data_IF_541581916866
#
_entry.id   IF_541581916866
#
_cell.length_a   1.000
_cell.length_b   1.000
_cell.length_c   1.000
_cell.angle_alpha   90.00
_cell.angle_beta   90.00
_cell.angle_gamma   90.00
#
_symmetry.space_group_name_H-M   'P 1'
#
loop_
_entity.id
_entity.type
_entity.pdbx_description
1 polymer ?
#
# COMPACT_ATOMS: atom_id res chain seq x y z
N UNK A 1 -18.89 54.21 -29.25
CA UNK A 1 -19.43 54.42 -30.42
C UNK A 1 -19.73 53.55 -31.37
N UNK A 2 -21.28 52.48 -30.76
CA UNK A 2 -22.71 52.52 -30.85
C UNK A 2 -22.66 53.36 -32.83
N UNK A 3 -23.61 52.60 -33.46
CA UNK A 3 -24.45 53.17 -33.99
C UNK A 3 -25.29 51.65 -34.63
N UNK A 4 -26.19 51.44 -33.41
CA UNK A 4 -27.43 50.73 -34.26
C UNK A 4 -28.30 51.39 -34.81
N UNK A 5 -29.32 51.25 -35.76
CA UNK A 5 -30.69 51.63 -35.77
C UNK A 5 -31.55 50.67 -36.13
N UNK A 6 -33.34 50.51 -35.10
CA UNK A 6 -34.18 49.61 -35.14
C UNK A 6 -35.17 49.95 -36.27
N UNK A 7 -35.64 48.80 -36.96
CA UNK A 7 -37.17 48.55 -36.29
C UNK A 7 -37.66 48.15 -37.24
N UNK A 8 -38.89 47.32 -37.14
CA UNK A 8 -39.75 46.75 -36.42
C UNK A 8 -40.48 46.11 -36.86
N UNK A 9 -41.16 45.03 -36.24
CA UNK A 9 -42.36 43.83 -36.19
C UNK A 9 -42.45 44.02 -37.77
N UNK A 10 -42.99 42.70 -38.00
CA UNK A 10 -44.72 41.98 -38.42
C UNK A 10 -44.66 40.97 -39.73
N UNK A 11 -44.73 39.43 -38.78
CA UNK A 11 -45.90 38.58 -38.99
C UNK A 11 -46.21 38.03 -40.34
N UNK A 12 -46.54 37.47 -40.30
CA UNK A 12 -46.99 36.18 -41.31
C UNK A 12 -46.80 35.77 -43.03
N UNK A 13 -46.52 34.28 -43.07
CA UNK A 13 -47.64 33.42 -44.36
C UNK A 13 -46.20 33.46 -45.41
N UNK A 14 -46.49 32.11 -45.49
CA UNK A 14 -46.46 31.07 -47.02
C UNK A 14 -46.33 30.03 -46.84
N UNK A 15 -46.91 28.92 -46.58
CA UNK A 15 -47.45 28.13 -47.56
C UNK A 15 -46.70 27.23 -48.18
N UNK A 16 -46.01 25.95 -48.10
CA UNK A 16 -46.81 24.82 -49.46
C UNK A 16 -46.64 23.31 -48.65
N UNK A 17 -46.91 22.69 -49.41
CA UNK A 17 -48.20 21.78 -49.58
C UNK A 17 -47.86 20.50 -49.18
N UNK A 18 -48.94 19.70 -48.70
CA UNK A 18 -49.84 18.69 -48.51
C UNK A 18 -49.22 18.06 -50.15
N UNK A 19 -48.31 17.05 -49.57
CA UNK A 19 -48.50 15.61 -50.20
C UNK A 19 -49.12 14.57 -49.52
N UNK A 20 -49.98 13.50 -50.59
CA UNK A 20 -51.03 12.52 -49.18
C UNK A 20 -50.10 11.78 -49.30
N UNK A 21 -49.69 10.42 -48.52
CA UNK A 21 -49.20 9.05 -48.41
C UNK A 21 -49.76 8.90 -47.84
N UNK A 22 -50.82 7.82 -47.61
CA UNK A 22 -51.57 6.73 -46.75
C UNK A 22 -50.32 5.74 -45.86
N UNK A 23 -50.39 5.70 -44.47
CA UNK A 23 -50.19 5.22 -43.82
C UNK A 23 -51.61 4.86 -42.88
N UNK A 24 -51.84 3.58 -43.59
CA UNK A 24 -52.44 2.38 -42.85
C UNK A 24 -52.71 2.35 -41.35
N UNK A 25 -53.51 2.45 -40.74
CA UNK A 25 -52.87 2.14 -39.17
C UNK A 25 -53.02 1.06 -38.89
N UNK A 26 -51.70 0.45 -39.34
CA UNK A 26 -51.72 -1.21 -37.72
C UNK A 26 -51.58 -0.38 -36.55
N UNK A 27 -52.87 -0.87 -35.99
CA UNK A 27 -52.53 -0.77 -34.17
C UNK A 27 -51.91 -1.57 -34.03
N UNK A 28 -50.38 -0.84 -33.71
CA UNK A 28 -48.74 -1.64 -33.17
C UNK A 28 -49.22 -0.98 -31.90
N UNK A 29 -49.89 -1.37 -30.60
CA UNK A 29 -49.74 -1.15 -29.04
C UNK A 29 -48.54 -0.89 -28.57
N UNK A 30 -47.66 -0.02 -27.91
CA UNK A 30 -46.17 -0.12 -27.73
C UNK A 30 -46.06 -1.46 -27.02
N UNK A 31 -44.93 -2.06 -27.80
CA UNK A 31 -44.54 -3.21 -27.14
C UNK A 31 -44.20 -2.87 -25.89
N UNK A 32 -45.14 -4.05 -25.04
CA UNK A 32 -44.70 -4.08 -23.34
C UNK A 32 -43.40 -3.66 -23.22
N UNK A 33 -42.83 -2.65 -21.87
CA UNK A 33 -42.00 -2.40 -21.95
C UNK A 33 -41.02 -4.34 -21.29
N UNK A 34 -39.53 -4.41 -21.95
CA UNK A 34 -39.55 -5.91 -21.63
C UNK A 34 -39.64 -6.22 -20.01
N UNK A 35 -40.35 -7.36 -19.82
CA UNK A 35 -40.03 -7.22 -18.41
C UNK A 35 -39.09 -7.42 -18.08
N UNK A 36 -39.10 -7.10 -16.68
CA UNK A 36 -37.83 -7.03 -15.71
C UNK A 36 -37.38 -8.43 -15.32
N UNK A 37 -36.09 -8.61 -16.07
CA UNK A 37 -35.90 -10.62 -15.87
C UNK A 37 -36.10 -10.68 -14.43
N UNK A 38 -37.45 -11.31 -14.28
CA UNK A 38 -37.86 -12.45 -13.38
C UNK A 38 -36.52 -12.91 -13.02
N UNK A 39 -35.57 -13.01 -12.07
CA UNK A 39 -34.54 -14.04 -11.47
C UNK A 39 -35.50 -14.92 -10.57
N UNK A 40 -35.48 -16.55 -10.97
CA UNK A 40 -35.63 -17.57 -10.17
C UNK A 40 -35.20 -17.37 -8.98
N UNK A 41 -35.49 -17.54 -8.13
CA UNK A 41 -34.60 -18.03 -6.11
C UNK A 41 -34.44 -19.32 -6.71
N UNK A 42 -32.78 -19.53 -6.75
CA UNK A 42 -32.54 -20.88 -6.42
C UNK A 42 -33.14 -21.92 -5.72
N UNK A 43 -33.13 -23.28 -6.18
CA UNK A 43 -33.96 -24.19 -5.06
C UNK A 43 -33.14 -24.66 -4.50
N UNK A 44 -31.71 -25.15 -4.34
CA UNK A 44 -30.93 -25.49 -2.94
C UNK A 44 -30.49 -24.63 -1.97
N UNK A 45 -30.19 -24.65 -1.06
CA UNK A 45 -29.06 -23.79 0.08
C UNK A 45 -27.99 -23.32 -0.89
N UNK A 46 -27.60 -23.90 -1.12
CA UNK A 46 -25.77 -23.52 -2.06
C UNK A 46 -26.25 -22.94 -3.05
N UNK A 47 -27.29 -22.80 -3.93
CA UNK A 47 -27.67 -21.98 -4.97
C UNK A 47 -27.43 -20.75 -4.32
N UNK A 48 -28.89 -20.74 -3.32
CA UNK A 48 -29.74 -19.44 -2.78
C UNK A 48 -28.17 -18.85 -2.36
N UNK A 49 -27.16 -19.32 -1.36
CA UNK A 49 -25.88 -18.69 -1.33
C UNK A 49 -25.00 -17.98 -2.43
N UNK A 50 -24.78 -19.02 -3.14
CA UNK A 50 -24.12 -18.07 -4.69
C UNK A 50 -24.97 -16.97 -5.44
N UNK A 51 -26.45 -17.17 -5.27
CA UNK A 51 -27.14 -16.39 -6.16
C UNK A 51 -26.87 -14.74 -5.45
N UNK A 52 -26.91 -14.69 -4.22
CA UNK A 52 -26.72 -14.08 -2.77
C UNK A 52 -25.32 -13.36 -2.85
N UNK A 53 -24.56 -14.06 -3.21
CA UNK A 53 -22.97 -13.36 -3.47
C UNK A 53 -22.80 -12.53 -4.99
N UNK A 54 -23.43 -13.01 -5.69
CA UNK A 54 -23.69 -12.02 -7.17
C UNK A 54 -24.36 -10.86 -7.06
N UNK A 55 -25.13 -10.71 -5.90
CA UNK A 55 -25.91 -9.66 -5.62
C UNK A 55 -25.38 -8.78 -4.60
N UNK A 56 -24.29 -9.37 -3.54
CA UNK A 56 -23.68 -8.37 -2.55
C UNK A 56 -22.29 -8.47 -3.15
N UNK A 57 -21.66 -9.21 -4.02
CA UNK A 57 -20.20 -8.52 -4.16
C UNK A 57 -19.86 -8.93 -5.96
N UNK A 58 -20.64 -8.97 -6.25
CA UNK A 58 -20.76 -8.52 -7.85
C UNK A 58 -19.84 -9.75 -8.47
N UNK A 59 -19.98 -10.75 -8.02
CA UNK A 59 -19.25 -12.41 -8.44
C UNK A 59 -19.91 -13.48 -9.47
N UNK A 60 -19.41 -13.95 -9.78
CA UNK A 60 -20.12 -15.15 -10.81
C UNK A 60 -20.50 -15.95 -9.81
N UNK A 61 -21.35 -16.67 -9.72
CA UNK A 61 -22.07 -17.41 -8.19
C UNK A 61 -21.92 -18.62 -8.95
N UNK A 62 -20.52 -19.15 -9.79
CA UNK A 62 -19.97 -20.38 -10.46
C UNK A 62 -18.51 -20.01 -9.59
N UNK A 63 -18.73 -18.84 -9.00
CA UNK A 63 -16.84 -18.25 -8.38
C UNK A 63 -16.96 -19.26 -6.79
N UNK A 64 -18.32 -19.24 -6.40
CA UNK A 64 -18.41 -19.73 -5.30
C UNK A 64 -18.31 -21.36 -4.87
N UNK A 65 -17.39 -21.73 -4.13
CA UNK A 65 -18.09 -23.30 -3.56
C UNK A 65 -17.78 -23.48 -2.38
N UNK A 66 -18.29 -24.49 -1.44
CA UNK A 66 -18.17 -24.99 -0.19
C UNK A 66 -16.45 -25.23 0.12
N UNK A 67 -15.92 -24.84 0.66
CA UNK A 67 -14.05 -25.37 0.99
C UNK A 67 -14.57 -26.46 2.09
N UNK A 68 -15.41 -25.68 3.25
CA UNK A 68 -14.88 -26.88 3.79
C UNK A 68 -16.41 -26.45 4.91
N UNK A 69 -16.90 -26.75 6.21
CA UNK A 69 -18.09 -27.13 7.41
C UNK A 69 -18.39 -25.54 7.27
N UNK A 70 -17.26 -24.81 7.23
CA UNK A 70 -17.87 -23.48 7.81
C UNK A 70 -17.09 -22.20 7.11
N UNK A 71 -16.46 -22.33 5.78
CA UNK A 71 -15.99 -21.86 4.86
C UNK A 71 -16.11 -22.00 3.04
N UNK A 72 -16.42 -20.99 3.13
CA UNK A 72 -16.70 -21.03 1.02
C UNK A 72 -14.96 -20.35 0.66
N UNK A 73 -14.66 -21.35 -0.67
CA UNK A 73 -13.64 -20.77 -1.53
C UNK A 73 -14.61 -19.71 -2.84
N UNK A 74 -13.74 -18.34 -2.55
CA UNK A 74 -14.19 -17.59 -3.68
C UNK A 74 -13.22 -17.47 -4.62
N UNK A 75 -13.79 -17.14 -5.93
CA UNK A 75 -12.80 -17.09 -7.19
C UNK A 75 -11.07 -17.75 -7.22
N UNK A 76 -11.20 -18.81 -6.24
CA UNK A 76 -10.33 -19.81 -6.37
C UNK A 76 -9.33 -19.85 -5.47
N UNK A 77 -9.26 -18.50 -4.73
CA UNK A 77 -7.82 -18.33 -3.48
C UNK A 77 -8.68 -17.41 -2.60
N UNK A 78 -9.40 -17.01 -2.59
CA UNK A 78 -10.10 -16.42 -1.21
C UNK A 78 -10.99 -16.81 -0.15
N UNK A 79 -11.32 -16.87 0.99
CA UNK A 79 -11.84 -17.58 2.22
C UNK A 79 -12.68 -16.48 2.35
N UNK A 80 -13.89 -17.30 2.78
CA UNK A 80 -14.91 -16.39 3.44
C UNK A 80 -15.27 -17.29 4.67
N UNK A 81 -15.65 -17.21 5.82
CA UNK A 81 -16.49 -17.81 6.97
C UNK A 81 -18.63 -18.01 6.20
N UNK A 82 -18.61 -18.79 6.44
CA UNK A 82 -20.52 -18.81 6.16
C UNK A 82 -21.44 -17.39 7.25
N UNK A 83 -20.52 -17.47 8.17
CA UNK A 83 -20.99 -16.71 9.61
C UNK A 83 -20.71 -14.71 8.26
N UNK A 84 -19.82 -15.04 8.24
CA UNK A 84 -19.39 -13.72 7.69
C UNK A 84 -20.67 -13.43 7.01
N UNK A 85 -21.22 -14.41 5.89
CA UNK A 85 -21.94 -14.05 4.87
C UNK A 85 -23.21 -13.32 5.38
N UNK A 86 -23.62 -14.93 6.34
CA UNK A 86 -25.13 -14.24 7.07
C UNK A 86 -25.22 -13.03 7.99
N UNK A 87 -24.20 -12.82 8.06
CA UNK A 87 -24.00 -11.26 9.11
C UNK A 87 -24.27 -10.09 8.09
N UNK A 88 -23.58 -10.16 6.87
CA UNK A 88 -23.37 -9.00 5.55
C UNK A 88 -24.76 -9.17 5.03
N UNK A 89 -25.62 -10.37 5.07
CA UNK A 89 -26.79 -10.20 4.31
C UNK A 89 -27.92 -9.47 5.44
N UNK A 90 -27.43 -9.34 6.59
CA UNK A 90 -28.26 -8.19 7.76
C UNK A 90 -27.89 -7.00 7.90
N UNK A 91 -26.64 -6.89 7.50
CA UNK A 91 -26.48 -5.42 7.71
C UNK A 91 -26.06 -4.54 5.92
N UNK A 92 -26.22 -5.37 5.32
CA UNK A 92 -26.56 -4.83 3.66
C UNK A 92 -28.13 -4.70 2.95
N UNK A 93 -28.62 -3.56 3.05
CA UNK A 93 -30.04 -3.69 2.49
C UNK A 93 -29.93 -4.50 1.07
N UNK A 94 -30.79 -5.25 0.80
CA UNK A 94 -30.85 -6.09 -0.46
C UNK A 94 -31.33 -4.52 -1.45
N UNK A 95 -30.46 -4.24 -2.20
CA UNK A 95 -31.00 -2.91 -3.00
C UNK A 95 -31.36 -4.21 -4.44
N UNK A 96 -32.91 -3.62 -4.56
CA UNK A 96 -33.65 -4.43 -5.87
C UNK A 96 -32.84 -3.43 -6.59
N UNK A 97 -32.49 -4.33 -7.83
CA UNK A 97 -31.78 -3.60 -8.80
C UNK A 97 -32.63 -2.85 -9.68
N UNK A 98 -32.79 -1.70 -9.28
CA UNK A 98 -33.74 -0.53 -10.28
C UNK A 98 -32.23 0.70 -10.31
N UNK A 99 -31.96 0.80 -11.32
CA UNK A 99 -31.09 1.80 -11.82
C UNK A 99 -30.51 2.57 -11.09
N UNK A 100 -29.23 1.98 -10.20
CA UNK A 100 -28.59 2.68 -9.30
C UNK A 100 -26.88 2.94 -9.95
N UNK A 101 -27.10 3.83 -10.49
CA UNK A 101 -25.89 4.26 -11.08
C UNK A 101 -24.76 4.30 -9.71
N UNK A 102 -24.42 4.01 -8.84
CA UNK A 102 -24.26 3.99 -7.71
C UNK A 102 -23.06 3.20 -7.51
N UNK A 103 -22.14 3.15 -7.46
CA UNK A 103 -20.83 2.17 -6.57
C UNK A 103 -21.22 2.29 -5.49
N UNK A 104 -21.83 1.34 -4.52
CA UNK A 104 -21.92 0.99 -3.46
C UNK A 104 -20.51 0.36 -2.46
N UNK A 105 -19.78 1.22 -1.86
CA UNK A 105 -17.93 1.44 -1.38
C UNK A 105 -18.09 -0.25 -0.43
N UNK A 106 -17.13 -1.27 -1.59
CA UNK A 106 -17.10 -2.12 -0.03
C UNK A 106 -17.63 -2.19 1.17
N UNK A 107 -18.26 -3.46 1.83
CA UNK A 107 -18.34 -2.87 3.32
C UNK A 107 -17.20 -3.07 4.11
N UNK A 108 -15.69 -3.70 3.42
CA UNK A 108 -14.33 -4.31 3.74
C UNK A 108 -13.50 -2.32 4.36
N UNK A 109 -14.35 -1.33 4.25
CA UNK A 109 -13.93 -0.24 4.42
C UNK A 109 -12.68 -0.44 5.28
N UNK A 110 -11.27 -0.68 5.12
CA UNK A 110 -10.67 -0.65 6.79
C UNK A 110 -10.51 1.15 6.81
N UNK A 111 -11.05 1.40 7.97
CA UNK A 111 -11.11 2.99 9.13
C UNK A 111 -10.36 2.95 10.15
N UNK A 112 -9.98 3.92 10.24
CA UNK A 112 -8.75 4.50 11.20
C UNK A 112 -7.50 4.45 10.82
N UNK A 113 -6.60 5.02 11.51
CA UNK A 113 -5.16 5.17 11.80
C UNK A 113 -4.92 4.53 12.75
N UNK A 114 -4.20 3.16 11.77
CA UNK A 114 -3.84 1.83 12.32
C UNK A 114 -2.69 1.01 11.88
N UNK A 115 -1.59 0.56 12.32
CA UNK A 115 -0.46 -0.64 12.10
C UNK A 115 -1.76 -1.77 11.96
N UNK A 116 -1.82 -2.72 10.79
CA UNK A 116 -2.10 -3.66 11.33
C UNK A 116 -1.05 -4.88 11.19
N UNK A 117 -0.91 -5.30 12.34
CA UNK A 117 0.09 -6.43 12.79
C UNK A 117 -0.27 -8.03 11.63
N UNK A 118 0.94 -8.40 11.70
CA UNK A 118 0.93 -9.27 10.89
C UNK A 118 2.18 -10.28 11.78
N UNK A 119 1.12 -11.44 12.23
CA UNK A 119 1.96 -12.61 12.65
C UNK A 119 2.52 -13.31 12.29
N UNK A 120 3.60 -13.42 12.22
CA UNK A 120 4.07 -14.72 11.91
C UNK A 120 4.37 -15.50 13.04
N UNK A 121 4.53 -17.41 12.88
CA UNK A 121 4.62 -18.45 13.87
C UNK A 121 6.69 -18.49 12.94
N UNK A 122 6.98 -18.16 14.05
CA UNK A 122 8.90 -17.86 13.78
C UNK A 122 9.14 -19.63 13.97
N UNK A 123 10.34 -20.30 12.80
CA UNK A 123 10.44 -21.58 12.76
C UNK A 123 9.82 -22.27 11.68
N UNK A 124 8.20 -21.72 11.32
CA UNK A 124 7.60 -22.93 10.65
C UNK A 124 7.44 -22.33 8.92
N UNK A 125 8.58 -21.23 8.46
CA UNK A 125 8.51 -20.61 7.17
C UNK A 125 9.74 -20.87 6.16
N UNK A 126 9.26 -21.56 5.33
CA UNK A 126 10.36 -21.90 4.30
C UNK A 126 11.45 -21.02 4.02
N UNK A 127 13.14 -20.97 3.51
CA UNK A 127 13.83 -19.92 3.22
C UNK A 127 12.97 -19.14 2.51
N UNK A 128 13.56 -18.22 3.00
CA UNK A 128 13.10 -16.71 2.00
C UNK A 128 11.63 -16.54 1.78
N UNK A 129 10.40 -16.94 2.48
CA UNK A 129 8.97 -16.05 2.77
C UNK A 129 8.99 -15.24 3.25
N UNK A 130 9.85 -15.26 4.93
CA UNK A 130 10.00 -13.96 5.28
C UNK A 130 10.31 -13.10 4.79
N UNK A 131 11.29 -12.89 3.88
CA UNK A 131 11.68 -11.69 2.88
C UNK A 131 10.70 -11.72 2.09
N UNK A 132 10.18 -12.15 1.02
CA UNK A 132 9.25 -12.18 0.16
C UNK A 132 7.95 -11.51 1.01
N UNK A 133 7.42 -11.81 2.06
CA UNK A 133 6.10 -11.20 2.43
C UNK A 133 6.62 -9.70 3.09
N UNK A 134 8.36 -9.26 3.61
CA UNK A 134 8.37 -7.59 3.75
C UNK A 134 8.72 -7.16 2.57
N UNK A 135 8.87 -7.93 1.63
CA UNK A 135 9.15 -6.96 0.28
C UNK A 135 7.45 -6.89 -0.22
N UNK A 136 6.49 -7.80 -0.19
CA UNK A 136 5.16 -7.69 -0.58
C UNK A 136 4.16 -6.39 0.69
N UNK A 137 4.79 -6.77 1.70
CA UNK A 137 4.04 -5.50 2.74
C UNK A 137 4.77 -4.12 2.08
N UNK A 138 5.96 -3.66 1.64
CA UNK A 138 7.08 -2.88 1.40
C UNK A 138 6.34 -1.95 0.63
N UNK A 139 6.13 -2.93 -1.06
CA UNK A 139 5.00 -2.80 -1.74
C UNK A 139 3.61 -1.47 -1.50
N UNK A 140 2.85 -2.73 -0.66
CA UNK A 140 1.12 -2.27 -0.38
C UNK A 140 1.92 -0.83 0.74
N UNK A 141 2.49 -0.76 1.49
CA UNK A 141 2.44 0.62 2.33
C UNK A 141 3.04 1.61 1.79
N UNK A 142 4.26 1.39 0.09
CA UNK A 142 4.25 2.52 -0.38
C UNK A 142 3.26 3.11 -0.98
N UNK A 143 2.61 2.18 -2.24
CA UNK A 143 0.92 2.71 -2.75
C UNK A 143 0.24 3.41 -1.61
N UNK A 144 0.15 2.99 -0.58
CA UNK A 144 -1.12 3.38 0.37
C UNK A 144 -0.60 4.49 0.79
N UNK A 145 0.74 4.41 1.44
CA UNK A 145 1.26 5.78 2.28
C UNK A 145 1.12 6.90 1.86
N UNK A 146 1.56 6.76 0.14
CA UNK A 146 2.28 7.44 -1.11
C UNK A 146 0.57 8.24 -1.48
N UNK A 147 -0.44 7.69 -1.18
CA UNK A 147 -1.80 7.99 -1.63
C UNK A 147 -2.62 8.12 -0.43
N UNK A 148 -1.56 8.16 0.64
CA UNK A 148 -2.53 8.83 1.81
C UNK A 148 -3.46 8.27 2.65
N UNK A 149 -3.54 6.58 2.53
CA UNK A 149 -3.78 6.16 3.33
C UNK A 149 -3.44 6.34 4.64
N UNK A 150 -4.51 5.70 5.81
CA UNK A 150 -4.01 6.29 7.61
C UNK A 150 -3.36 5.19 8.13
N UNK A 151 -3.48 3.44 7.28
CA UNK A 151 -3.02 2.37 7.77
C UNK A 151 -2.07 2.12 7.36
N UNK A 152 -1.24 1.20 7.52
CA UNK A 152 0.11 0.13 7.34
C UNK A 152 0.13 -0.92 7.73
N UNK A 153 1.05 -1.66 6.98
CA UNK A 153 1.23 -3.21 7.55
C UNK A 153 2.18 -3.38 8.28
N UNK A 154 2.51 -4.06 9.14
CA UNK A 154 3.79 -4.42 9.77
C UNK A 154 4.07 -6.02 10.35
N UNK A 155 5.06 -6.71 9.78
CA UNK A 155 5.08 -7.70 10.55
C UNK A 155 5.68 -8.14 11.70
N UNK A 156 5.57 -8.88 12.69
CA UNK A 156 5.94 -8.92 13.92
C UNK A 156 6.16 -11.10 14.02
N UNK A 157 7.56 -10.98 14.50
CA UNK A 157 7.77 -12.54 14.80
C UNK A 157 6.79 -13.12 16.15
N UNK A 158 6.37 -12.23 16.87
CA UNK A 158 5.23 -12.53 18.02
C UNK A 158 4.21 -12.71 17.62
N UNK A 159 3.14 -13.64 17.43
CA UNK A 159 1.71 -13.79 17.01
C UNK A 159 1.46 -13.17 17.60
N UNK A 160 1.26 -12.89 18.77
CA UNK A 160 0.04 -12.33 19.27
C UNK A 160 0.25 -10.92 20.18
N UNK A 161 -1.11 -9.88 20.31
CA UNK A 161 -2.35 -9.70 19.48
C UNK A 161 -1.43 -9.38 18.08
N UNK A 162 -2.45 -10.38 17.28
CA UNK A 162 -2.00 -10.40 15.63
C UNK A 162 -3.07 -9.72 15.09
N UNK A 163 -3.36 -8.77 14.27
CA UNK A 163 -4.86 -8.39 13.55
C UNK A 163 -4.87 -9.59 11.71
N UNK A 164 -3.38 -9.71 11.42
CA UNK A 164 -3.63 -10.99 10.34
C UNK A 164 -2.70 -12.00 10.97
N UNK A 165 -2.75 -13.44 10.67
CA UNK A 165 -2.08 -14.11 11.03
C UNK A 165 -1.50 -14.87 9.49
N UNK A 166 0.13 -15.14 9.59
CA UNK A 166 0.70 -15.69 8.35
C UNK A 166 0.94 -16.83 8.75
N UNK A 167 0.34 -18.06 7.84
CA UNK A 167 1.04 -19.62 7.98
C UNK A 167 1.03 -20.10 7.34
N UNK A 168 1.74 -21.39 7.11
CA UNK A 168 1.97 -22.36 6.03
C UNK A 168 1.43 -23.54 5.94
N UNK A 169 0.98 -24.55 4.90
CA UNK A 169 0.00 -25.38 5.10
C UNK A 169 0.21 -26.28 3.91
N UNK A 170 -0.05 -27.32 3.27
CA UNK A 170 0.22 -28.61 2.20
C UNK A 170 -1.47 -28.46 1.97
N UNK A 171 -1.53 -27.91 0.53
CA UNK A 171 -2.70 -28.47 -0.23
C UNK A 171 -2.61 -28.52 -1.30
N UNK A 172 -2.83 -29.65 -1.56
CA UNK A 172 -1.76 -30.88 -2.74
C UNK A 172 -2.68 -30.74 -3.80
N UNK A 173 -3.97 -30.56 -3.39
CA UNK A 173 -5.44 -30.63 -4.50
C UNK A 173 -5.59 -29.10 -4.70
N UNK A 174 -4.72 -28.02 -4.46
CA UNK A 174 -5.16 -27.08 -4.94
C UNK A 174 -3.74 -26.05 -5.77
N UNK A 175 -4.24 -25.92 -6.89
CA UNK A 175 -3.80 -24.96 -7.57
C UNK A 175 -3.44 -23.20 -7.41
N UNK A 176 -3.12 -23.08 -6.52
CA UNK A 176 -2.71 -21.70 -5.79
C UNK A 176 -1.92 -21.37 -4.61
N UNK A 177 -0.89 -20.67 -4.56
CA UNK A 177 -0.13 -20.24 -3.85
C UNK A 177 -0.30 -19.50 -2.56
N UNK A 178 -1.88 -19.11 -2.30
CA UNK A 178 -2.23 -18.89 -1.36
C UNK A 178 -3.94 -18.91 -1.00
N UNK A 179 -3.73 -19.00 0.55
CA UNK A 179 -5.41 -19.21 0.57
C UNK A 179 -5.56 -18.14 1.66
N UNK A 180 -6.29 -16.85 1.50
CA UNK A 180 -6.89 -15.60 1.93
C UNK A 180 -8.08 -15.25 2.70
N UNK A 181 -7.85 -15.08 3.61
CA UNK A 181 -9.46 -14.73 4.34
C UNK A 181 -9.99 -13.18 4.22
N UNK A 182 -11.27 -13.00 3.37
CA UNK A 182 -11.63 -11.93 3.35
C UNK A 182 -11.89 -10.48 4.55
N UNK A 183 -12.04 -9.38 4.37
CA UNK A 183 -12.30 -8.70 5.43
C UNK A 183 -13.68 -9.16 5.76
N UNK A 184 -14.49 -8.47 7.44
CA UNK A 184 -15.44 -9.07 7.62
C UNK A 184 -16.11 -7.92 7.54
N UNK A 185 -17.28 -7.17 8.46
CA UNK A 185 -18.50 -6.16 8.59
C UNK A 185 -17.78 -5.21 9.64
N UNK A 186 -16.27 -5.56 10.30
CA UNK A 186 -15.70 -5.13 11.27
C UNK A 186 -14.65 -3.87 11.22
N UNK A 187 -14.69 -3.91 9.98
CA UNK A 187 -13.52 -3.10 9.38
C UNK A 187 -12.12 -3.10 9.43
N UNK A 188 -12.07 -4.08 9.79
CA UNK A 188 -10.57 -5.28 9.93
C UNK A 188 -10.31 -6.01 8.52
N UNK A 189 -8.61 -5.68 8.42
CA UNK A 189 -8.24 -6.77 7.42
C UNK A 189 -9.02 -8.36 7.67
N UNK A 190 -8.71 -8.73 6.41
CA UNK A 190 -8.94 -10.22 6.10
C UNK A 190 -7.91 -10.65 7.34
N UNK A 191 -8.14 -11.82 8.00
CA UNK A 191 -7.96 -12.39 9.27
C UNK A 191 -6.58 -13.30 9.43
N UNK A 192 -6.44 -13.80 7.83
CA UNK A 192 -5.43 -14.65 7.93
C UNK A 192 -5.04 -14.75 6.48
N UNK A 193 -3.36 -15.44 6.33
CA UNK A 193 -2.98 -15.59 4.91
C UNK A 193 -2.05 -17.11 4.94
N UNK A 194 -2.60 -17.91 4.11
CA UNK A 194 -2.00 -19.61 4.27
C UNK A 194 -1.28 -19.80 2.87
N UNK A 195 0.41 -19.93 3.03
CA UNK A 195 0.72 -19.88 1.95
C UNK A 195 0.63 -21.89 1.86
N UNK A 196 0.51 -22.12 0.31
CA UNK A 196 0.54 -23.33 -0.26
C UNK A 196 1.63 -23.69 -0.36
N UNK A 197 2.18 -24.58 0.39
CA UNK A 197 3.47 -25.44 0.39
C UNK A 197 3.48 -26.43 -0.55
N UNK A 198 2.32 -26.59 -0.84
CA UNK A 198 2.67 -28.11 -1.71
C UNK A 198 2.52 -27.37 -3.43
N UNK A 199 1.99 -26.19 -3.59
CA UNK A 199 1.91 -25.47 -4.89
C UNK A 199 3.35 -24.77 -4.48
N UNK A 200 4.21 -24.50 -4.04
CA UNK A 200 5.71 -23.62 -4.12
C UNK A 200 6.55 -24.97 -5.02
N UNK A 201 6.33 -26.11 -4.00
CA UNK A 201 7.23 -27.51 -4.48
C UNK A 201 7.02 -27.64 -5.87
N UNK A 202 5.61 -28.15 -5.85
CA UNK A 202 5.33 -28.54 -7.84
C UNK A 202 5.60 -27.32 -9.02
N UNK A 203 5.58 -25.94 -8.29
CA UNK A 203 5.83 -25.54 -9.73
C UNK A 203 7.34 -24.60 -9.29
N UNK A 204 8.19 -24.77 -8.49
CA UNK A 204 8.97 -24.30 -8.22
C UNK A 204 9.61 -22.85 -8.62
N UNK A 205 8.49 -22.27 -7.48
CA UNK A 205 8.38 -20.86 -7.41
C UNK A 205 9.86 -19.89 -7.17
N UNK A 206 10.11 -19.18 -7.91
CA UNK A 206 11.25 -18.63 -7.32
C UNK A 206 10.74 -17.27 -6.34
N UNK A 207 11.63 -16.14 -5.91
CA UNK A 207 11.63 -15.31 -4.78
C UNK A 207 10.82 -14.29 -5.33
N UNK A 208 10.69 -14.13 -6.62
CA UNK A 208 9.95 -12.79 -7.10
C UNK A 208 9.25 -12.97 -7.30
N UNK A 209 8.32 -14.68 -8.09
CA UNK A 209 6.91 -15.00 -8.14
C UNK A 209 6.35 -15.11 -6.49
N UNK A 210 7.24 -15.11 -5.58
CA UNK A 210 6.45 -15.62 -4.48
C UNK A 210 6.02 -13.75 -3.83
N UNK A 211 7.04 -13.12 -4.13
CA UNK A 211 6.90 -11.54 -3.76
C UNK A 211 5.60 -11.24 -4.25
N UNK A 212 5.09 -11.18 -5.93
CA UNK A 212 3.97 -11.12 -6.85
C UNK A 212 3.06 -11.65 -5.82
N UNK A 213 2.84 -13.08 -5.58
CA UNK A 213 1.68 -13.45 -5.29
C UNK A 213 1.69 -13.13 -3.69
N UNK A 214 2.40 -12.45 -2.77
CA UNK A 214 1.59 -12.29 -1.51
C UNK A 214 1.64 -10.59 -1.88
N UNK A 215 1.90 -9.54 -3.00
CA UNK A 215 1.54 -9.06 -3.19
C UNK A 215 -0.37 -8.87 -3.58
N UNK A 216 -0.07 -10.08 -4.45
CA UNK A 216 -1.80 -10.62 -4.18
C UNK A 216 -2.63 -10.61 -3.84
N UNK A 217 -2.09 -11.07 -2.28
CA UNK A 217 -2.91 -11.72 -1.34
C UNK A 217 -2.95 -10.64 -0.17
N UNK A 218 -2.07 -10.07 -0.51
CA UNK A 218 -2.70 -8.88 0.51
C UNK A 218 -3.51 -7.94 -0.12
N UNK A 219 -3.68 -7.83 -1.08
CA UNK A 219 -4.59 -7.28 -2.04
C UNK A 219 -6.15 -7.56 -1.85
N UNK A 220 -6.15 -8.85 -1.60
CA UNK A 220 -7.27 -9.67 -0.70
C UNK A 220 -7.39 -9.63 0.97
N UNK A 221 -6.43 -9.38 1.59
CA UNK A 221 -6.26 -8.77 2.91
C UNK A 221 -6.96 -7.46 3.26
N UNK A 222 -7.11 -6.63 2.19
CA UNK A 222 -7.95 -4.87 2.03
C UNK A 222 -9.23 -5.64 1.49
N UNK A 223 -9.42 -6.30 0.63
CA UNK A 223 -11.13 -6.69 0.45
C UNK A 223 -11.18 -6.51 -1.12
N UNK A 224 -9.72 -6.53 -1.74
CA UNK A 224 -9.77 -6.88 -3.42
C UNK A 224 -10.09 -8.30 -3.62
N UNK A 225 -10.63 -7.88 -5.23
CA UNK A 225 -11.23 -8.86 -5.96
C UNK A 225 -10.64 -8.96 -7.21
N UNK A 226 -10.51 -10.03 -8.19
CA UNK A 226 -9.95 -10.82 -8.95
C UNK A 226 -10.34 -9.08 -10.37
N UNK A 227 -8.88 -8.61 -10.98
CA UNK A 227 -9.16 -7.97 -11.68
C UNK A 227 -10.14 -8.09 -13.35
N UNK A 228 -10.12 -9.61 -13.80
CA UNK A 228 -10.59 -9.61 -14.66
C UNK A 228 -11.73 -10.60 -14.50
N UNK A 229 -12.68 -10.27 -13.11
CA UNK A 229 -14.20 -10.80 -13.40
C UNK A 229 -14.91 -10.14 -14.63
N UNK A 230 -15.87 -10.90 -15.01
CA UNK A 230 -17.09 -9.94 -15.70
C UNK A 230 -17.15 -8.46 -14.67
N UNK A 231 -18.01 -7.90 -15.82
CA UNK A 231 -18.19 -6.74 -15.30
C UNK A 231 -19.38 -6.81 -14.60
N UNK A 232 -20.07 -6.97 -13.36
CA UNK A 232 -21.20 -6.22 -12.78
C UNK A 232 -21.62 -5.00 -12.35
N UNK A 233 -23.02 -4.69 -12.11
CA UNK A 233 -23.08 -3.45 -11.83
C UNK A 233 -23.01 -2.52 -10.33
N UNK A 234 -22.42 -3.53 -9.83
CA UNK A 234 -21.93 -3.35 -8.72
C UNK A 234 -20.34 -2.52 -7.83
N UNK A 235 -19.51 -2.80 -8.49
CA UNK A 235 -18.27 -2.57 -7.97
C UNK A 235 -16.97 -1.64 -9.08
N UNK A 236 -16.74 -0.87 -9.56
CA UNK A 236 -15.77 0.56 -10.41
C UNK A 236 -15.29 1.00 -9.70
N UNK A 237 -14.15 0.05 -9.00
CA UNK A 237 -12.56 0.86 -8.20
C UNK A 237 -11.28 0.93 -9.74
N UNK A 238 -11.91 0.88 -10.47
CA UNK A 238 -10.95 1.13 -11.83
C UNK A 238 -9.58 0.17 -12.45
N UNK A 239 -9.89 -0.67 -11.55
CA UNK A 239 -9.36 -1.97 -11.54
C UNK A 239 -9.94 -3.51 -12.96
N UNK A 240 -11.32 -3.38 -12.72
CA UNK A 240 -11.45 -4.07 -13.38
C UNK A 240 -10.98 -4.34 -15.28
N UNK A 241 -11.13 -5.24 -15.30
CA UNK A 241 -10.44 -5.49 -17.11
C UNK A 241 -9.08 -5.23 -17.08
N UNK A 242 -8.24 -4.55 -16.14
CA UNK A 242 -6.93 -4.59 -16.05
C UNK A 242 -6.08 -5.71 -15.96
N UNK A 243 -5.55 -6.41 -17.00
CA UNK A 243 -4.63 -7.24 -17.33
C UNK A 243 -3.43 -7.47 -16.83
N UNK A 244 -2.82 -6.27 -16.03
CA UNK A 244 -1.90 -5.87 -15.66
C UNK A 244 -1.96 -5.83 -14.30
N UNK A 245 -3.34 -5.68 -13.82
CA UNK A 245 -3.41 -5.60 -12.38
C UNK A 245 -2.47 -6.89 -11.19
N UNK A 246 -1.97 -6.38 -10.53
CA UNK A 246 -1.59 -7.40 -9.50
C UNK A 246 -2.71 -8.42 -8.75
N UNK A 247 -3.95 -7.46 -8.84
CA UNK A 247 -5.10 -8.59 -8.88
C UNK A 247 -5.45 -9.47 -9.91
N UNK A 248 -5.20 -9.51 -10.98
CA UNK A 248 -5.74 -10.33 -11.89
C UNK A 248 -5.37 -11.98 -11.65
N UNK A 249 -6.53 -12.59 -12.16
CA UNK A 249 -6.67 -13.58 -11.30
C UNK A 249 -5.48 -14.83 -12.11
N UNK A 250 -4.87 -14.89 -13.46
CA UNK A 250 -3.67 -15.20 -14.40
C UNK A 250 -2.79 -14.56 -13.63
N UNK A 251 -2.55 -14.27 -12.38
CA UNK A 251 -1.25 -13.68 -11.63
C UNK A 251 0.19 -13.73 -12.58
N UNK A 252 1.45 -12.84 -12.79
CA UNK A 252 2.28 -13.21 -13.62
C UNK A 252 3.20 -14.46 -13.24
N UNK A 253 3.71 -15.55 -13.76
CA UNK A 253 4.27 -16.55 -13.55
C UNK A 253 6.15 -15.69 -13.82
N UNK A 254 6.24 -14.53 -13.61
CA UNK A 254 7.61 -14.25 -13.74
C UNK A 254 7.35 -12.52 -13.42
N UNK A 255 8.76 -12.25 -13.54
CA UNK A 255 9.53 -11.18 -12.43
C UNK A 255 8.19 -9.71 -12.87
N UNK A 256 7.78 -9.13 -11.90
CA UNK A 256 6.83 -7.96 -12.37
C UNK A 256 8.40 -6.50 -12.10
N UNK A 257 8.31 -6.06 -13.78
CA UNK A 257 8.97 -4.70 -13.94
C UNK A 257 8.02 -3.79 -13.53
N UNK A 258 6.77 -3.79 -12.98
CA UNK A 258 6.00 -2.82 -12.00
C UNK A 258 5.47 -3.38 -11.02
N UNK A 259 5.14 -3.85 -10.00
CA UNK A 259 4.22 -4.26 -8.84
C UNK A 259 2.36 -4.14 -9.21
N UNK A 260 2.42 -2.49 -9.18
CA UNK A 260 1.18 -2.03 -9.31
C UNK A 260 1.05 -1.24 -10.95
N UNK A 261 -0.58 -1.65 -11.30
CA UNK A 261 -0.60 -0.86 -12.43
C UNK A 261 -1.60 0.40 -12.26
N UNK A 262 -2.11 1.03 -13.37
CA UNK A 262 -2.13 2.23 -13.08
C UNK A 262 -4.03 1.95 -12.43
N UNK A 263 -4.50 0.89 -12.79
CA UNK A 263 -5.93 0.93 -12.30
C UNK A 263 -5.64 -0.07 -10.90
N UNK A 264 -4.95 -0.81 -10.47
CA UNK A 264 -4.30 -0.24 -9.07
C UNK A 264 -4.78 0.79 -8.15
N UNK A 265 -3.66 1.44 -8.75
CA UNK A 265 -3.27 3.00 -7.93
C UNK A 265 -4.37 3.60 -8.08
N UNK A 266 -5.34 3.81 -9.15
CA UNK A 266 -6.55 4.56 -8.82
C UNK A 266 -7.70 3.87 -8.03
N UNK A 267 -7.65 2.45 -7.98
CA UNK A 267 -8.38 2.09 -6.69
C UNK A 267 -7.67 2.30 -5.65
N UNK A 268 -6.71 2.18 -5.15
CA UNK A 268 -6.24 2.49 -3.61
C UNK A 268 -6.58 4.36 -3.53
N UNK A 269 -6.45 4.99 -4.36
CA UNK A 269 -6.81 6.48 -4.31
C UNK A 269 -8.36 6.74 -3.41
N UNK A 270 -9.15 5.51 -4.46
CA UNK A 270 -10.82 5.78 -4.55
C UNK A 270 -11.26 5.18 -3.37
N UNK A 271 -10.10 3.70 -2.73
CA UNK A 271 -10.77 3.44 -1.48
C UNK A 271 -10.07 3.63 -0.27
N UNK A 272 -8.92 3.89 -0.10
CA UNK A 272 -8.45 4.41 1.01
C UNK A 272 -7.83 5.85 0.57
N UNK A 273 -8.78 7.18 0.48
CA UNK A 273 -8.33 8.66 0.21
C UNK A 273 -7.47 8.91 1.80
N UNK A 274 -6.81 9.85 1.40
CA UNK A 274 -6.16 10.38 2.29
C UNK A 274 -7.22 11.51 3.18
N UNK A 275 -7.67 11.34 4.36
CA UNK A 275 -8.36 12.19 4.67
C UNK A 275 -7.61 14.16 4.39
N UNK A 276 -8.34 14.54 5.07
CA UNK A 276 -8.34 16.34 4.92
C UNK A 276 -7.27 16.11 6.46
N UNK A 277 -5.95 15.86 5.86
CA UNK A 277 -4.90 15.92 6.39
C UNK A 277 -4.35 17.58 6.29
N UNK A 278 -3.91 18.68 7.17
CA UNK A 278 -3.63 19.51 7.00
C UNK A 278 -2.21 19.71 6.46
N UNK A 279 -2.09 20.56 5.83
CA UNK A 279 -0.74 20.43 4.84
C UNK A 279 -0.19 21.71 5.07
N UNK A 280 1.35 21.06 5.41
CA UNK A 280 2.29 22.00 6.20
C UNK A 280 3.92 21.95 5.60
N UNK A 281 4.64 22.47 5.60
CA UNK A 281 6.04 22.64 5.87
C UNK A 281 7.04 21.30 6.60
N UNK A 282 7.84 20.80 6.39
CA UNK A 282 8.76 20.28 7.69
C UNK A 282 9.23 21.23 8.48
N UNK A 283 9.89 22.20 8.01
CA UNK A 283 10.97 23.05 8.80
C UNK A 283 12.10 23.20 7.52
N UNK A 284 12.89 23.58 8.28
CA UNK A 284 14.29 23.76 7.79
C UNK A 284 15.04 22.07 8.19
N UNK A 285 15.63 21.49 6.76
CA UNK A 285 16.41 20.21 7.20
C UNK A 285 16.84 20.17 8.59
N UNK A 286 17.89 21.11 8.66
CA UNK A 286 18.83 21.23 9.99
C UNK A 286 17.39 20.95 11.36
N UNK A 287 16.70 20.93 11.25
CA UNK A 287 15.95 20.79 12.36
C UNK A 287 15.24 19.76 12.74
N UNK A 288 14.76 18.48 11.61
CA UNK A 288 14.49 17.07 11.69
C UNK A 288 15.22 16.23 12.66
N UNK A 289 13.90 15.49 12.79
CA UNK A 289 14.34 14.47 13.64
C UNK A 289 15.24 13.32 12.99
N UNK A 290 15.03 12.86 11.53
CA UNK A 290 15.25 12.28 10.65
C UNK A 290 14.53 12.16 9.74
N UNK A 291 14.96 11.76 8.12
CA UNK A 291 14.17 12.02 6.87
C UNK A 291 14.43 10.09 6.19
N UNK A 292 13.49 10.03 5.75
CA UNK A 292 13.57 8.15 5.47
C UNK A 292 12.46 8.20 4.27
N UNK A 293 13.14 6.87 3.51
CA UNK A 293 12.27 6.85 1.84
C UNK A 293 11.21 5.44 2.45
N UNK A 294 10.42 5.01 2.14
CA UNK A 294 8.98 4.34 2.39
C UNK A 294 9.78 3.69 0.90
N UNK A 295 9.21 2.39 1.06
CA UNK A 295 8.59 1.65 -0.43
C UNK A 295 7.80 2.54 -0.74
N UNK A 296 7.73 1.70 -2.07
CA UNK A 296 7.06 3.15 -2.69
C UNK A 296 7.46 4.82 -2.92
N UNK A 297 8.82 5.09 -2.97
CA UNK A 297 9.80 6.10 -2.92
C UNK A 297 8.99 7.48 -2.40
N UNK A 298 7.74 7.07 -1.48
CA UNK A 298 7.52 8.37 -0.64
C UNK A 298 8.44 9.15 0.63
N UNK A 299 9.01 9.94 0.83
CA UNK A 299 9.79 10.34 2.26
C UNK A 299 8.72 10.90 3.00
N UNK A 300 9.32 10.72 3.92
CA UNK A 300 8.57 10.84 5.62
C UNK A 300 9.91 12.08 6.35
N UNK A 301 9.75 13.30 6.30
CA UNK A 301 10.20 14.04 7.25
C UNK A 301 9.75 14.42 8.67
N UNK A 302 10.53 13.70 9.47
CA UNK A 302 10.04 13.60 11.06
C UNK A 302 10.71 15.07 11.25
N UNK A 303 9.61 15.95 11.95
CA UNK A 303 10.42 17.14 13.10
C UNK A 303 10.76 16.72 14.54
N UNK A 304 11.42 17.60 14.50
CA UNK A 304 11.59 17.20 16.27
C UNK A 304 10.52 18.25 17.19
N UNK A 305 9.33 18.32 16.38
CA UNK A 305 7.52 18.53 17.53
C UNK A 305 7.04 17.81 17.11
N UNK A 306 7.52 16.63 16.57
CA UNK A 306 6.28 15.64 16.92
C UNK A 306 5.79 15.19 15.75
N UNK A 307 5.76 15.76 14.52
CA UNK A 307 5.34 16.04 13.44
C UNK A 307 5.61 15.24 12.31
N UNK A 308 5.56 14.23 11.38
CA UNK A 308 5.66 13.42 10.11
C UNK A 308 5.09 14.65 8.90
N UNK A 309 5.59 14.92 8.31
CA UNK A 309 5.47 15.16 6.77
C UNK A 309 5.62 14.12 5.72
N UNK A 310 4.41 14.05 5.17
CA UNK A 310 4.57 13.21 4.28
C UNK A 310 4.93 14.07 2.17
N UNK A 311 5.96 13.63 1.55
CA UNK A 311 6.57 14.79 0.40
C UNK A 311 7.09 13.92 -0.47
N UNK A 312 8.11 14.03 -1.27
CA UNK A 312 8.64 13.83 -2.54
C UNK A 312 10.75 14.02 -1.83
N UNK A 313 11.70 13.24 -2.45
CA UNK A 313 13.05 13.74 -2.10
C UNK A 313 13.53 15.54 -2.16
N UNK A 314 12.66 15.51 -3.03
CA UNK A 314 12.43 17.45 -3.34
C UNK A 314 11.82 18.42 -2.66
N UNK A 315 10.61 17.93 -2.23
CA UNK A 315 9.72 18.39 -1.66
C UNK A 315 9.04 18.20 -0.33
N UNK A 316 9.79 18.72 0.52
CA UNK A 316 9.01 18.48 2.27
C UNK A 316 7.90 19.54 2.23
N UNK A 317 6.88 19.81 1.67
CA UNK A 317 5.45 20.30 2.01
C UNK A 317 4.76 18.95 1.30
N UNK A 318 3.81 18.75 2.42
CA UNK A 318 2.66 17.82 2.40
C UNK A 318 1.50 17.46 3.45
N UNK A 319 0.96 16.16 3.51
CA UNK A 319 0.18 16.63 4.54
C UNK A 319 0.79 16.00 6.19
N UNK A 320 0.13 16.38 6.94
CA UNK A 320 1.16 16.05 8.17
C UNK A 320 0.61 14.98 9.32
N UNK A 321 0.84 14.33 9.77
CA UNK A 321 0.13 13.65 11.18
C UNK A 321 1.34 13.62 12.21
N UNK A 322 0.78 13.29 13.54
CA UNK A 322 2.04 13.23 14.59
C UNK A 322 2.25 11.90 14.70
N UNK A 323 4.25 12.07 15.47
CA UNK A 323 4.47 10.66 16.09
C UNK A 323 4.94 11.31 17.47
N UNK A 324 4.80 9.86 18.19
CA UNK A 324 5.45 9.96 19.52
C UNK A 324 7.10 9.03 20.13
N UNK A 325 7.35 9.50 20.34
CA UNK A 325 8.71 9.14 21.08
C UNK A 325 8.26 8.62 22.77
N UNK A 326 9.32 7.38 23.58
CA UNK A 326 9.25 7.68 24.78
C UNK A 326 9.46 8.50 25.65
N UNK A 327 8.97 8.64 27.04
CA UNK A 327 9.34 9.27 27.85
C UNK A 327 10.88 9.43 28.54
N UNK A 328 11.45 8.39 27.98
CA UNK A 328 13.02 8.52 28.44
C UNK A 328 13.63 8.09 27.30
N UNK A 329 12.71 8.73 25.99
CA UNK A 329 13.57 8.74 24.92
C UNK A 329 13.03 9.65 23.91
N UNK A 330 12.91 11.18 24.67
CA UNK A 330 12.59 12.65 23.64
C UNK A 330 13.05 12.13 22.11
N UNK A 331 12.08 12.54 21.90
CA UNK A 331 12.01 13.02 19.94
C UNK A 331 12.95 13.88 19.56
N UNK A 332 13.44 14.73 20.59
CA UNK A 332 14.69 15.85 20.56
C UNK A 332 15.70 14.75 20.37
N UNK A 333 15.60 13.98 21.00
CA UNK A 333 17.66 13.30 21.00
C UNK A 333 17.49 12.44 19.80
N UNK A 334 16.26 12.22 19.19
CA UNK A 334 16.57 11.56 18.22
C UNK A 334 17.58 12.43 16.80
N UNK A 335 18.78 11.93 16.43
CA UNK A 335 19.50 11.54 15.16
C UNK A 335 19.00 11.57 13.84
N UNK A 336 18.75 10.52 13.72
CA UNK A 336 18.19 9.43 12.39
C UNK A 336 17.25 8.49 12.49
N UNK A 337 16.39 8.27 11.74
CA UNK A 337 15.29 7.43 11.64
C UNK A 337 15.60 6.14 10.89
N UNK A 338 15.70 5.01 10.48
CA UNK A 338 15.82 4.54 9.33
C UNK A 338 14.68 3.39 9.34
N UNK A 339 14.36 2.83 7.98
CA UNK A 339 13.54 1.73 8.00
C UNK A 339 13.61 0.69 7.09
N UNK A 340 13.02 -0.18 7.08
CA UNK A 340 13.49 -2.06 6.81
C UNK A 340 12.41 -2.26 5.61
N UNK A 341 12.87 -2.73 4.77
CA UNK A 341 11.82 -3.48 3.94
C UNK A 341 10.36 -3.62 4.50
N UNK A 342 10.65 -4.60 5.62
CA UNK A 342 8.99 -4.55 6.26
C UNK A 342 8.53 -3.85 7.36
N UNK A 343 9.07 -2.53 6.47
CA UNK A 343 8.34 -1.03 7.68
C UNK A 343 8.73 -1.64 9.01
N UNK A 344 9.60 -2.09 9.62
CA UNK A 344 10.08 -1.73 11.06
C UNK A 344 10.88 -0.65 11.00
N UNK A 345 10.36 0.10 11.63
CA UNK A 345 11.31 1.60 12.09
C UNK A 345 12.36 1.67 13.02
N UNK A 346 13.40 1.93 13.20
CA UNK A 346 14.90 2.29 13.83
C UNK A 346 14.96 3.93 14.19
N UNK A 347 14.77 4.44 15.42
CA UNK A 347 14.79 5.63 16.25
C UNK A 347 16.33 5.26 16.55
N UNK A 348 17.38 6.13 16.38
CA UNK A 348 18.76 6.30 17.07
C UNK A 348 18.86 7.95 17.51
N UNK A 349 19.62 7.47 18.72
CA UNK A 349 19.38 8.67 19.54
C UNK A 349 20.70 9.08 20.20
N UNK A 350 21.01 10.35 20.23
CA UNK A 350 22.10 10.66 20.55
C UNK A 350 23.20 10.41 21.92
N UNK A 351 21.92 10.09 22.60
CA UNK A 351 22.68 9.43 23.63
C UNK A 351 23.65 7.93 23.36
N UNK A 352 23.50 7.61 22.44
CA UNK A 352 24.05 6.25 21.37
C UNK A 352 23.07 4.77 21.54
N UNK A 353 21.72 5.38 21.90
CA UNK A 353 21.28 3.89 22.07
C UNK A 353 20.19 4.09 20.67
N UNK A 354 19.37 2.93 20.09
CA UNK A 354 18.50 3.14 19.15
C UNK A 354 17.30 2.33 19.84
N UNK A 355 15.89 2.70 19.23
CA UNK A 355 14.54 1.71 19.45
C UNK A 355 14.10 1.68 17.98
N UNK A 356 13.36 0.11 18.24
CA UNK A 356 12.98 0.42 16.89
C UNK A 356 11.15 0.05 17.62
N UNK A 357 10.45 0.39 16.23
CA UNK A 357 9.18 0.87 16.21
C UNK A 357 8.44 0.67 15.01
N UNK A 358 7.57 1.63 15.16
CA UNK A 358 6.30 1.93 13.94
C UNK A 358 6.50 3.33 13.67
N UNK A 359 5.79 3.34 12.42
CA UNK A 359 5.97 4.79 11.51
C UNK A 359 5.65 5.77 12.16
N UNK A 360 5.09 6.13 13.12
CA UNK A 360 4.43 7.03 14.00
C UNK A 360 4.52 6.48 15.41
N UNK A 361 5.00 5.40 16.24
CA UNK A 361 5.24 5.46 17.63
C UNK A 361 6.64 5.17 17.56
N UNK A 362 7.72 5.97 17.64
CA UNK A 362 9.11 5.37 17.53
C UNK A 362 9.48 4.93 19.22
N UNK A 363 9.66 3.45 18.86
CA UNK A 363 9.95 3.19 20.59
C UNK A 363 8.90 2.16 20.84
N UNK A 364 7.93 2.14 20.95
CA UNK A 364 6.81 1.95 21.22
C UNK A 364 6.57 0.30 20.60
N UNK A 365 7.73 -0.27 20.67
CA UNK A 365 7.40 -2.10 20.74
C UNK A 365 7.41 -2.83 21.93
N UNK A 366 6.76 -2.89 22.65
CA UNK A 366 6.47 -3.81 23.98
C UNK A 366 7.50 -4.55 24.30
N UNK A 367 8.32 -5.26 23.10
CA UNK A 367 8.95 -6.53 23.21
C UNK A 367 11.22 -5.75 23.00
N UNK A 368 11.01 -4.56 22.16
CA UNK A 368 12.22 -3.94 21.91
C UNK A 368 12.59 -3.16 23.13
N UNK A 369 13.99 -3.43 23.60
CA UNK A 369 14.22 -2.67 24.19
C UNK A 369 15.33 -1.22 24.22
N UNK A 370 15.73 -0.70 25.03
CA UNK A 370 16.71 0.49 24.74
C UNK A 370 18.03 -0.11 24.17
N UNK A 371 18.20 -0.33 23.11
CA UNK A 371 19.35 -1.02 23.06
C UNK A 371 20.53 0.01 22.58
N UNK A 372 21.88 -0.70 22.98
CA UNK A 372 22.85 0.45 23.14
C UNK A 372 23.88 -0.24 21.65
N UNK A 373 23.69 1.44 20.82
CA UNK A 373 24.50 0.86 19.57
C UNK A 373 25.65 0.69 19.33
N UNK A 374 26.64 -0.18 18.89
CA UNK A 374 28.27 -0.81 18.79
C UNK A 374 28.40 0.08 17.52
N UNK A 375 29.33 1.17 17.18
CA UNK A 375 29.84 1.89 16.57
C UNK A 375 31.10 1.23 15.91
N UNK A 376 31.48 1.32 14.61
CA UNK A 376 32.27 0.89 13.88
C UNK A 376 34.23 1.08 14.54
N UNK A 377 34.82 0.44 14.42
CA UNK A 377 35.88 0.12 15.08
C UNK A 377 36.74 1.84 14.20
N UNK A 378 37.32 2.68 15.03
CA UNK A 378 37.17 4.06 15.09
C UNK A 378 36.25 5.45 14.86
N UNK A 379 35.28 4.67 14.95
CA UNK A 379 34.15 5.46 14.97
C UNK A 379 33.59 6.10 15.97
N UNK A 380 32.49 6.79 16.29
CA UNK A 380 31.90 7.21 17.81
C UNK A 380 30.38 7.72 17.16
N UNK A 381 29.93 7.73 18.06
CA UNK A 381 28.33 8.41 18.06
C UNK A 381 28.28 10.27 17.59
N UNK A 382 29.73 10.82 18.03
CA UNK A 382 30.02 12.29 17.67
C UNK A 382 30.43 12.09 15.91
N UNK A 383 30.47 11.00 15.20
CA UNK A 383 31.22 10.81 13.68
C UNK A 383 29.38 10.67 13.40
N UNK A 384 29.13 10.08 13.78
CA UNK A 384 27.73 9.20 13.46
C UNK A 384 26.57 10.63 12.86
N UNK A 385 26.33 10.32 11.02
CA UNK A 385 25.34 11.40 10.74
C UNK A 385 24.28 10.65 10.18
N UNK A 386 23.71 9.38 10.11
CA UNK A 386 22.64 8.83 9.58
C UNK A 386 22.86 7.62 9.34
N UNK A 387 21.63 6.66 8.71
CA UNK A 387 21.77 5.15 8.93
C UNK A 387 20.82 4.90 7.74
N UNK A 388 20.61 4.24 6.59
CA UNK A 388 19.82 3.59 5.98
C UNK A 388 20.12 2.23 5.75
N UNK A 389 18.70 1.88 4.82
CA UNK A 389 18.36 0.16 5.13
C UNK A 389 18.57 -0.05 3.28
N UNK A 390 19.87 -1.26 3.05
CA UNK A 390 19.73 -2.12 1.33
C UNK A 390 18.04 -2.66 1.52
N UNK A 391 17.77 -2.01 0.42
CA UNK A 391 16.75 -2.93 -0.05
C UNK A 391 16.74 -4.21 -0.45
N UNK A 392 17.15 -4.82 -0.90
CA UNK A 392 17.91 -5.95 -1.46
C UNK A 392 18.23 -7.01 -0.28
N UNK A 393 18.74 -7.06 0.81
CA UNK A 393 18.99 -7.74 1.70
C UNK A 393 18.65 -7.21 3.66
N UNK A 394 18.27 -5.79 3.13
CA UNK A 394 17.87 -5.43 4.78
C UNK A 394 19.30 -4.93 5.65
N UNK A 395 20.48 -5.22 5.17
CA UNK A 395 21.55 -4.44 5.96
C UNK A 395 21.54 -3.12 6.15
N UNK A 396 21.95 -2.94 7.13
CA UNK A 396 22.45 -1.90 7.77
C UNK A 396 23.57 -0.78 7.15
N UNK A 397 23.51 0.45 6.50
CA UNK A 397 24.51 1.33 6.23
C UNK A 397 24.64 2.34 7.66
N UNK A 398 25.80 2.80 8.21
CA UNK A 398 25.83 3.58 9.00
C UNK A 398 26.69 4.21 8.67
N UNK A 399 26.75 5.95 8.37
CA UNK A 399 27.41 6.75 7.49
C UNK A 399 28.13 7.69 8.60
N UNK A 400 29.41 8.39 8.60
CA UNK A 400 29.94 8.83 9.18
C UNK A 400 30.77 10.25 8.44
N UNK A 401 30.44 11.24 9.62
CA UNK A 401 30.77 12.75 9.28
C UNK A 401 32.43 12.67 8.73
N UNK A 402 33.14 11.80 8.20
CA UNK A 402 34.40 11.72 7.93
C UNK A 402 34.80 11.35 6.77
N UNK A 403 33.77 10.67 5.53
CA UNK A 403 33.50 10.18 4.55
C UNK A 403 33.48 8.55 4.13
N UNK A 404 33.42 8.28 5.60
CA UNK A 404 33.28 6.85 6.04
C UNK A 404 32.11 6.29 6.06
N UNK A 405 31.57 4.42 5.89
CA UNK A 405 30.32 4.17 6.16
C UNK A 405 30.74 2.77 6.53
N UNK A 406 29.97 2.32 7.12
CA UNK A 406 30.23 0.55 7.94
C UNK A 406 28.89 0.10 7.19
N UNK A 407 28.76 -1.64 7.26
CA UNK A 407 27.43 -2.39 6.90
C UNK A 407 27.66 -3.37 7.79
N UNK A 408 25.67 -3.29 8.28
CA UNK A 408 25.92 -4.70 9.30
C UNK A 408 24.36 -4.68 9.88
N UNK A 409 23.96 -4.87 11.08
CA UNK A 409 22.80 -5.29 11.52
C UNK A 409 22.16 -3.97 12.56
N UNK A 410 21.15 -3.57 13.03
CA UNK A 410 20.62 -2.88 13.70
C UNK A 410 21.68 -2.68 15.44
N UNK A 411 21.86 -3.43 16.13
CA UNK A 411 22.94 -3.78 17.08
C UNK A 411 24.18 -4.00 16.33
N UNK A 412 24.91 -4.38 15.54
CA UNK A 412 26.58 -4.37 15.33
C UNK A 412 26.77 -4.06 13.80
N UNK A 413 27.03 -2.39 13.66
CA UNK A 413 27.23 -2.11 12.93
C UNK A 413 27.91 -2.10 11.69
N UNK A 414 28.73 -2.86 12.19
CA UNK A 414 30.29 -3.07 11.52
C UNK A 414 30.10 -4.54 11.52
N UNK A 415 29.17 -5.30 11.34
CA UNK A 415 29.46 -6.57 11.13
C UNK A 415 29.48 -7.39 9.81
N UNK A 416 29.47 -6.71 8.60
CA UNK A 416 29.61 -7.04 7.55
C UNK A 416 31.15 -6.27 6.73
N UNK A 417 31.32 -5.07 7.02
CA UNK A 417 32.47 -4.09 6.48
C UNK A 417 32.16 -2.91 7.35
N UNK A 418 33.30 -2.19 7.26
CA UNK A 418 33.68 -1.05 7.84
C UNK A 418 34.96 0.00 6.73
N UNK A 419 35.11 1.29 7.43
CA UNK A 419 35.90 1.91 6.79
C UNK A 419 35.85 1.87 5.04
N UNK A 420 34.68 1.70 4.37
CA UNK A 420 34.33 2.03 3.27
C UNK A 420 34.04 3.64 3.00
N UNK A 421 34.63 3.95 1.80
CA UNK A 421 34.46 4.95 1.53
C UNK A 421 33.46 5.90 1.27
N UNK A 422 32.78 6.82 0.91
CA UNK A 422 31.90 7.90 0.26
C UNK A 422 32.26 8.88 -0.57
N UNK A 423 31.69 9.85 -1.32
CA UNK A 423 31.45 11.09 -1.57
C UNK A 423 30.67 11.84 -1.30
N UNK A 424 30.78 13.38 -1.60
CA UNK A 424 29.16 14.25 -1.80
C UNK A 424 30.17 15.33 -2.77
N UNK A 425 28.78 15.76 -3.31
CA UNK A 425 29.05 16.85 -4.71
C UNK A 425 29.69 17.88 -4.43
N UNK A 426 30.34 18.26 -5.19
CA UNK A 426 31.23 19.61 -5.30
C UNK A 426 30.67 20.93 -4.48
N UNK A 427 31.39 21.19 -3.39
CA UNK A 427 30.72 22.33 -2.66
C UNK A 427 29.99 22.06 -1.57
N UNK A 428 30.00 20.60 -1.27
CA UNK A 428 29.50 19.81 0.21
C UNK A 428 30.47 19.07 0.66
N UNK A 429 30.29 19.34 2.20
CA UNK A 429 31.28 18.53 3.10
C UNK A 429 30.53 17.57 3.44
N UNK A 430 31.09 16.30 4.31
CA UNK A 430 30.60 15.34 5.14
C UNK A 430 29.80 15.94 5.70
N UNK A 431 29.99 17.10 6.93
CA UNK A 431 29.31 17.55 8.15
C UNK A 431 28.23 18.47 7.92
N UNK A 432 27.92 18.56 6.62
CA UNK A 432 27.05 19.31 5.65
C UNK A 432 25.88 18.37 5.82
N UNK A 433 26.01 16.54 5.53
CA UNK A 433 24.88 16.19 5.64
C UNK A 433 24.20 16.28 6.88
N UNK A 434 22.61 15.72 6.86
CA UNK A 434 21.30 16.07 8.12
C UNK A 434 20.78 14.41 8.11
N UNK A 435 21.12 14.18 6.64
CA UNK A 435 20.16 12.48 6.77
C UNK A 435 20.35 11.97 5.94
N UNK A 436 20.35 10.83 5.83
CA UNK A 436 20.58 9.92 4.29
C UNK A 436 19.29 8.98 3.98
N UNK A 437 18.93 8.33 2.92
CA UNK A 437 17.69 7.64 2.33
C UNK A 437 18.31 6.45 1.49
N UNK A 438 17.61 5.43 1.07
CA UNK A 438 17.49 4.53 0.14
C UNK A 438 16.34 4.23 0.01
N UNK A 439 15.87 4.68 -1.34
CA UNK A 439 14.92 4.39 -2.18
C UNK A 439 14.77 2.59 -2.92
N UNK A 440 13.92 2.34 -3.68
CA UNK A 440 13.41 1.17 -4.32
C UNK A 440 14.20 0.53 -5.33
N UNK A 441 15.37 1.92 -6.16
CA UNK A 441 15.74 1.67 -7.26
C UNK A 441 17.35 1.22 -6.34
N UNK A 442 17.71 1.40 -5.04
CA UNK A 442 18.87 1.55 -4.75
C UNK A 442 19.60 2.48 -4.68
N UNK A 443 18.82 3.97 -4.97
CA UNK A 443 19.34 5.15 -5.08
C UNK A 443 19.59 5.68 -3.83
N UNK A 444 20.75 5.99 -3.66
CA UNK A 444 21.35 6.70 -1.70
C UNK A 444 20.83 8.26 -2.77
N UNK A 445 20.36 8.94 -1.41
CA UNK A 445 20.04 10.51 -0.95
C UNK A 445 20.40 11.26 0.34
N UNK A 446 21.47 12.27 -0.49
CA UNK A 446 21.99 12.64 1.02
C UNK A 446 21.23 13.89 1.30
N UNK A 447 20.43 14.55 2.09
CA UNK A 447 20.05 15.85 2.59
C UNK A 447 20.96 16.64 3.52
N UNK A 448 21.00 18.24 3.21
CA UNK A 448 22.08 18.93 3.71
C UNK A 448 21.49 19.56 4.35
N UNK A 449 21.90 20.43 5.96
CA UNK A 449 21.43 21.38 6.47
C UNK A 449 21.40 22.93 5.74
N UNK A 450 21.30 22.83 4.57
CA UNK A 450 21.27 24.29 4.09
C UNK A 450 19.89 24.18 2.88
N UNK A 451 19.08 22.75 3.37
CA UNK A 451 17.63 22.65 1.92
C UNK A 451 17.56 22.24 1.34
N UNK A 452 19.08 21.30 0.56
CA UNK A 452 19.34 21.01 -0.60
C UNK A 452 19.24 19.19 0.00
N UNK A 453 19.51 18.77 -1.40
CA UNK A 453 19.58 16.85 -1.67
C UNK A 453 19.90 16.97 -2.87
N UNK A 454 21.26 15.72 -2.76
CA UNK A 454 21.66 15.17 -3.70
C UNK A 454 21.20 13.69 -3.58
N UNK A 455 20.78 12.75 -5.13
CA UNK A 455 21.20 11.47 -5.11
C UNK A 455 22.19 11.08 -6.26
N UNK A 456 21.87 9.79 -5.78
CA UNK A 456 23.25 8.68 -6.56
C UNK A 456 22.66 7.26 -7.16
N UNK A 457 23.23 6.84 -7.99
CA UNK A 457 22.69 5.36 -8.34
C UNK A 457 23.79 4.56 -7.66
N UNK A 458 25.19 5.16 -7.46
CA UNK A 458 25.80 4.46 -6.99
C UNK A 458 26.39 4.62 -5.62
N UNK A 459 27.23 4.35 -4.58
CA UNK A 459 27.50 4.48 -3.39
C UNK A 459 28.92 5.57 -3.32
N UNK A 460 29.60 5.53 -4.62
CA UNK A 460 30.30 7.05 -5.02
C UNK A 460 29.24 8.36 -5.66
N UNK A 461 29.03 8.83 -4.89
CA UNK A 461 28.37 10.27 -5.50
C UNK A 461 29.27 10.90 -6.32
N UNK A 462 29.95 10.46 -6.88
CA UNK A 462 31.19 11.33 -8.19
C UNK A 462 30.61 11.84 -9.00
N UNK A 463 29.12 11.20 -9.37
CA UNK A 463 28.62 11.93 -10.71
C UNK A 463 27.24 12.35 -9.82
N UNK A 464 26.64 12.84 -9.37
CA UNK A 464 25.62 13.05 -8.54
C UNK A 464 24.47 14.16 -9.59
N UNK A 465 22.99 13.26 -9.23
CA UNK A 465 22.05 14.20 -9.68
C UNK A 465 21.94 15.06 -8.30
N UNK A 466 22.45 16.87 -8.02
CA UNK A 466 22.19 17.65 -7.21
C UNK A 466 23.82 18.10 -6.39
N UNK A 467 23.67 19.00 -5.90
CA UNK A 467 22.77 19.64 -4.90
C UNK A 467 21.37 20.02 -5.73
N UNK A 468 20.44 20.18 -5.38
CA UNK A 468 19.35 20.78 -6.02
C UNK A 468 18.28 21.27 -4.30
N UNK A 469 17.42 22.45 -4.67
CA UNK A 469 16.95 23.07 -3.17
C UNK A 469 15.63 21.85 -3.29
N UNK A 470 15.58 21.16 -1.33
CA UNK A 470 14.62 21.02 -1.36
C UNK A 470 13.38 22.12 -1.23
N UNK A 471 11.96 21.63 -1.62
CA UNK A 471 10.71 23.19 -1.49
C UNK A 471 10.78 22.57 -0.28
N UNK A 472 10.92 23.67 0.90
CA UNK A 472 10.38 23.71 2.35
C UNK A 472 8.98 24.50 2.53
N UNK A 473 8.49 25.21 1.40
CA UNK A 473 7.27 26.23 1.53
C UNK A 473 6.21 25.69 0.34
#
# INVERSE_FOLDING_TARGET
MIKIPASMKVLSAALLPLLVYSCATTDNAPEPAPKPPVYEIPKTHQDTLAFIYSRTLGLDSTAVKSMDANNFLVDGDMVMAKSTLTEMFTSFPVVEAKDSTKSIKSPYVLNNYRVFKIGINPGQMATGVESALYSAIGYWNGILIQHGAEFNFMAYSDPAPSDIMFYTSAYPNMDVPFLVTLPGTNGLPGAAITLNSSYLQAHNVTREQLVSAMVHALGHILGLQHSDRKKTAYYDAGNIGDSSSVMHSNFPKGPHTKMFSKGDTAMVKRLFPAPNWPVQSAGNISDLAGIEITAGNAVLYYTKSGKVVRGSWNNAVGPTTTYAGRTEAPITDIVEISMTTANRFYAYFSNGYYMDGEMYKLGNNPVGGYNQAIPAPGQSLSTFIGTTVKRENNDHLYWYNDGTYSVGRSNEWAKYSYGNTYTVPAGKKFTDIKAVGTDDEGRYYFWYKDNTVSRSNNLNHSNPEGPVAVKMN
#
